data_IF_692510801926
#
_entry.id   IF_692510801926
#
_cell.length_a   1.000
_cell.length_b   1.000
_cell.length_c   1.000
_cell.angle_alpha   90.00
_cell.angle_beta   90.00
_cell.angle_gamma   90.00
#
_symmetry.space_group_name_H-M   'P 1'
#
loop_
_entity.id
_entity.type
_entity.pdbx_description
1 polymer ?
#
# COMPACT_ATOMS: atom_id res chain seq x y z
N UNK A 1 5.83 5.93 -15.16
CA UNK A 1 5.90 5.56 -13.91
C UNK A 1 5.48 4.68 -13.17
N UNK A 2 5.73 3.33 -12.48
CA UNK A 2 5.01 2.25 -11.62
C UNK A 2 5.55 2.93 -10.10
N UNK A 3 4.56 1.97 -9.24
CA UNK A 3 4.69 2.68 -7.96
C UNK A 3 4.50 1.65 -7.39
N UNK A 4 5.25 1.24 -5.81
CA UNK A 4 4.72 0.35 -4.87
C UNK A 4 3.99 1.34 -4.04
N UNK A 5 2.38 0.52 -3.65
CA UNK A 5 1.18 0.89 -3.06
C UNK A 5 1.10 0.40 -1.82
N UNK A 6 1.00 1.13 -1.09
CA UNK A 6 0.76 0.63 0.59
C UNK A 6 -1.01 0.59 1.01
N UNK A 7 -1.18 -0.39 1.95
CA UNK A 7 -2.76 -0.10 2.25
C UNK A 7 -3.39 0.57 2.54
N UNK A 8 -2.54 2.57 3.58
CA UNK A 8 -3.08 3.47 3.25
C UNK A 8 -3.74 4.16 1.83
N UNK A 9 -2.80 4.21 1.21
CA UNK A 9 -3.65 4.87 -0.27
C UNK A 9 -5.05 3.94 -0.23
N UNK A 10 -4.99 2.90 -0.63
CA UNK A 10 -5.96 2.35 -0.92
C UNK A 10 -7.15 2.57 0.31
N UNK A 11 -7.21 2.53 1.14
CA UNK A 11 -7.86 2.56 2.31
C UNK A 11 -8.64 4.01 1.93
N UNK A 12 -7.72 4.97 2.03
CA UNK A 12 -7.73 6.47 1.77
C UNK A 12 -8.65 6.81 0.37
N UNK A 13 -8.96 5.62 -0.71
CA UNK A 13 -9.45 5.76 -1.76
C UNK A 13 -10.88 5.38 -1.58
N UNK A 14 -11.14 4.38 -0.66
CA UNK A 14 -12.49 3.89 -0.54
C UNK A 14 -12.99 3.80 0.81
N UNK A 15 -12.62 4.43 1.85
CA UNK A 15 -13.23 4.84 3.25
C UNK A 15 -13.44 6.32 3.62
N UNK A 16 -14.61 6.59 3.68
CA UNK A 16 -14.88 7.83 4.10
C UNK A 16 -14.27 8.54 5.27
N UNK A 17 -14.13 7.40 6.61
CA UNK A 17 -13.07 7.91 7.18
C UNK A 17 -11.72 8.01 6.81
N UNK A 18 -11.06 7.50 6.24
CA UNK A 18 -9.69 7.56 5.51
C UNK A 18 -9.52 8.18 4.58
N UNK A 19 -10.09 9.52 4.11
CA UNK A 19 -9.64 10.87 2.94
C UNK A 19 -8.47 11.21 3.64
N UNK A 20 -7.70 11.34 2.12
CA UNK A 20 -6.76 12.16 2.07
C UNK A 20 -6.21 12.57 0.65
N UNK A 21 -6.18 14.17 1.12
CA UNK A 21 -5.93 14.72 -0.65
C UNK A 21 -4.89 14.00 -1.14
N UNK A 22 -3.37 13.52 -0.36
CA UNK A 22 -2.75 13.25 -1.25
C UNK A 22 -2.62 11.77 -1.72
N UNK A 23 -3.37 10.97 -1.45
CA UNK A 23 -4.41 9.90 -2.20
C UNK A 23 -4.99 10.24 -3.47
N UNK A 24 -5.74 10.80 -3.09
CA UNK A 24 -6.78 11.45 -4.19
C UNK A 24 -5.58 12.14 -5.25
N UNK A 25 -4.73 12.71 -5.00
CA UNK A 25 -4.03 13.41 -6.13
C UNK A 25 -2.77 12.47 -6.47
N UNK A 26 -2.43 11.09 -6.03
CA UNK A 26 -1.74 10.00 -6.65
C UNK A 26 -2.57 9.73 -7.83
N UNK A 27 -4.01 9.20 -6.95
CA UNK A 27 -4.92 8.46 -8.12
C UNK A 27 -5.49 8.86 -8.90
N UNK A 28 -5.63 10.48 -9.13
CA UNK A 28 -5.76 11.37 -10.66
C UNK A 28 -4.62 11.20 -11.33
N UNK A 29 -3.62 11.17 -10.84
CA UNK A 29 -2.22 10.94 -11.88
C UNK A 29 -1.75 9.65 -12.56
N UNK A 30 -2.56 8.57 -11.63
CA UNK A 30 -2.17 6.94 -12.61
C UNK A 30 -3.16 7.26 -13.82
N UNK A 31 -2.27 6.71 -14.67
CA UNK A 31 -2.88 6.21 -16.17
C UNK A 31 -2.88 4.80 -16.17
N UNK A 32 -3.26 4.75 -17.27
CA UNK A 32 -3.49 2.99 -17.84
C UNK A 32 -2.66 2.20 -18.09
N UNK A 33 -1.63 3.30 -18.38
CA UNK A 33 0.02 2.48 -18.33
C UNK A 33 0.79 2.27 -16.98
N UNK A 34 0.39 3.06 -16.13
CA UNK A 34 1.28 2.32 -14.93
C UNK A 34 0.78 1.24 -14.26
N UNK A 35 1.71 0.54 -13.22
CA UNK A 35 1.22 -0.53 -12.45
C UNK A 35 1.61 -0.01 -11.07
N UNK A 36 0.40 -0.41 -10.20
CA UNK A 36 0.72 -0.49 -9.16
C UNK A 36 1.00 -1.63 -8.14
N UNK A 37 2.32 -1.76 -7.82
CA UNK A 37 2.61 -3.08 -7.26
C UNK A 37 2.20 -3.27 -5.79
N UNK A 38 2.14 -4.36 -5.18
CA UNK A 38 1.69 -4.64 -4.22
C UNK A 38 2.61 -6.22 -3.70
N UNK A 39 2.51 -5.81 -2.30
CA UNK A 39 3.19 -7.56 -2.04
C UNK A 39 1.33 -8.50 -1.43
N UNK A 40 1.75 -9.42 -1.38
CA UNK A 40 0.99 -10.27 -1.23
C UNK A 40 0.04 -9.95 0.00
N UNK A 41 0.62 -9.33 1.30
CA UNK A 41 0.14 -8.59 2.04
C UNK A 41 -1.04 -7.72 2.15
N UNK A 42 -0.64 -6.93 1.43
CA UNK A 42 -1.73 -6.29 0.47
C UNK A 42 -3.29 -6.62 0.91
N UNK A 43 -3.42 -7.67 -0.07
CA UNK A 43 -4.43 -8.12 -0.25
C UNK A 43 -5.38 -8.63 1.26
N UNK A 44 -4.88 -9.19 1.95
CA UNK A 44 -4.72 -9.46 3.62
C UNK A 44 -5.28 -8.21 4.30
N UNK A 45 -4.22 -7.40 3.73
CA UNK A 45 -4.86 -6.02 4.50
C UNK A 45 -6.29 -5.28 3.90
N UNK A 46 -6.54 -5.53 2.84
CA UNK A 46 -7.78 -4.73 2.24
C UNK A 46 -8.85 -5.69 3.00
N UNK A 47 -8.62 -7.07 3.07
CA UNK A 47 -9.62 -7.71 3.51
C UNK A 47 -9.49 -7.99 5.02
N UNK A 48 -8.93 -7.10 5.42
CA UNK A 48 -8.99 -7.07 7.13
C UNK A 48 -9.83 -5.70 7.28
N UNK A 49 -9.31 -4.82 6.82
CA UNK A 49 -10.02 -3.77 7.07
C UNK A 49 -11.49 -3.49 6.51
N UNK A 50 -11.78 -4.14 5.44
CA UNK A 50 -13.09 -4.26 5.25
C UNK A 50 -13.72 -4.74 5.73
N UNK A 51 -13.49 -6.24 6.49
CA UNK A 51 -13.90 -6.66 7.76
C UNK A 51 -14.27 -5.76 9.22
N UNK A 52 -13.32 -5.32 9.13
CA UNK A 52 -13.32 -4.18 10.69
C UNK A 52 -14.13 -2.92 10.64
N UNK A 53 -14.41 -2.74 9.49
CA UNK A 53 -15.53 -1.67 9.58
C UNK A 53 -16.82 -2.21 8.89
N UNK A 54 -16.79 -3.16 8.30
CA UNK A 54 -18.27 -4.20 8.46
C UNK A 54 -18.90 -4.54 9.96
N UNK A 55 -17.81 -4.93 10.78
CA UNK A 55 -17.89 -5.08 11.78
C UNK A 55 -18.03 -4.40 13.00
N UNK A 56 -18.26 -3.16 12.62
CA UNK A 56 -18.33 -2.14 12.64
C UNK A 56 -19.73 -0.68 12.56
N UNK A 57 -20.61 -1.71 12.07
CA UNK A 57 -21.65 -1.09 10.59
C UNK A 57 -21.63 -0.05 10.10
N UNK A 58 -20.54 0.60 9.77
CA UNK A 58 -19.68 1.14 8.55
C UNK A 58 -19.74 1.29 7.43
N UNK A 59 -20.04 0.08 6.60
CA UNK A 59 -20.11 -0.64 5.78
C UNK A 59 -21.48 -1.42 5.26
N UNK A 60 -21.91 -1.10 4.64
CA UNK A 60 -23.43 -2.08 4.27
C UNK A 60 -22.26 -3.31 3.09
N UNK A 61 -23.50 -3.88 2.78
CA UNK A 61 -23.14 -5.43 1.66
C UNK A 61 -22.80 -4.78 0.09
N UNK A 62 -23.87 -3.94 0.08
CA UNK A 62 -23.56 -2.93 -1.65
C UNK A 62 -22.17 -2.20 -1.76
N UNK A 63 -22.01 -1.44 -0.68
CA UNK A 63 -20.87 -0.60 -0.59
C UNK A 63 -19.78 -1.75 -0.70
N UNK A 64 -19.22 -2.86 0.19
CA UNK A 64 -18.53 -3.68 0.58
C UNK A 64 -18.48 -4.10 -1.40
N UNK A 65 -19.55 -4.85 -1.90
CA UNK A 65 -19.42 -5.31 -3.42
C UNK A 65 -18.30 -4.08 -4.10
N UNK A 66 -19.12 -3.25 -3.72
CA UNK A 66 -18.20 -1.92 -4.80
C UNK A 66 -16.80 -1.76 -4.65
N UNK A 67 -16.41 -1.80 -3.25
CA UNK A 67 -14.83 -1.41 -3.01
C UNK A 67 -14.39 -2.92 -3.75
N UNK A 68 -15.10 -3.83 -3.35
CA UNK A 68 -13.53 -5.26 -3.77
C UNK A 68 -13.78 -4.91 -5.19
N UNK A 69 -14.62 -4.79 -6.25
CA UNK A 69 -15.31 -4.60 -7.69
C UNK A 69 -14.10 -3.46 -7.89
N UNK A 70 -14.03 -2.35 -7.11
CA UNK A 70 -13.33 -0.74 -7.64
C UNK A 70 -11.72 -1.73 -7.28
N UNK A 71 -10.84 -2.41 -6.51
CA UNK A 71 -9.60 -2.93 -6.35
C UNK A 71 -9.66 -3.62 -7.40
N UNK A 72 -10.24 -4.60 -7.85
CA UNK A 72 -10.45 -5.26 -8.74
C UNK A 72 -10.05 -5.05 -9.99
N UNK A 73 -10.30 -3.51 -10.21
CA UNK A 73 -10.24 -2.51 -11.62
C UNK A 73 -8.82 -1.78 -11.59
N UNK A 74 -8.55 -1.80 -10.67
CA UNK A 74 -7.34 -0.82 -10.80
C UNK A 74 -6.07 -1.59 -10.94
N UNK A 75 -4.82 -1.24 -11.84
CA UNK A 75 -3.80 -1.57 -12.14
C UNK A 75 -3.05 -2.37 -11.81
N UNK A 76 -3.29 -3.35 -10.28
CA UNK A 76 -2.63 -3.59 -9.25
C UNK A 76 -1.69 -5.00 -9.57
N UNK A 77 -0.96 -5.04 -9.95
CA UNK A 77 -0.05 -6.65 -10.03
C UNK A 77 0.22 -7.23 -8.44
N UNK A 78 0.53 -8.50 -8.26
CA UNK A 78 1.13 -8.53 -7.02
C UNK A 78 2.82 -9.34 -7.06
N UNK A 79 3.26 -9.00 -6.26
CA UNK A 79 4.83 -9.39 -6.28
C UNK A 79 4.60 -11.11 -5.40
N UNK A 80 5.06 -11.61 -5.84
CA UNK A 80 4.70 -13.14 -5.02
C UNK A 80 6.42 -13.68 -5.02
N UNK A 81 7.69 -12.89 -4.71
CA UNK A 81 8.46 -13.04 -4.60
C UNK A 81 8.74 -13.61 -2.89
N UNK A 82 8.52 -14.59 -2.63
CA UNK A 82 8.08 -15.39 -1.15
C UNK A 82 9.43 -16.63 -1.11
N UNK A 83 9.87 -16.05 -0.65
CA UNK A 83 11.24 -17.24 0.49
C UNK A 83 11.60 -17.36 1.39
N UNK A 84 12.69 -18.24 2.05
CA UNK A 84 13.82 -17.76 3.02
C UNK A 84 14.29 -16.91 3.14
N UNK A 85 14.40 -16.18 2.10
CA UNK A 85 15.45 -14.95 2.48
C UNK A 85 14.72 -13.37 2.01
N UNK A 86 13.57 -13.39 2.13
CA UNK A 86 12.46 -12.39 2.38
C UNK A 86 12.49 -12.66 3.52
N UNK A 87 12.38 -13.28 4.50
CA UNK A 87 12.27 -13.24 6.13
C UNK A 87 13.67 -12.60 6.52
N UNK A 88 14.81 -12.68 5.99
CA UNK A 88 16.28 -11.75 6.22
C UNK A 88 15.80 -10.59 5.74
N UNK A 89 15.64 -9.95 4.66
CA UNK A 89 15.77 -9.09 4.06
C UNK A 89 14.80 -8.19 5.04
N UNK A 90 13.48 -8.75 5.21
CA UNK A 90 12.45 -7.52 6.17
C UNK A 90 12.83 -7.78 7.22
N UNK A 91 13.39 -8.55 8.28
CA UNK A 91 13.73 -8.61 9.31
C UNK A 91 15.01 -7.76 9.40
N UNK A 92 16.06 -7.30 8.37
CA UNK A 92 17.06 -6.16 8.00
C UNK A 92 16.36 -4.95 8.19
N UNK A 93 15.34 -4.44 7.29
CA UNK A 93 14.91 -3.59 7.09
C UNK A 93 14.40 -3.03 8.15
N UNK A 94 13.21 -4.19 8.62
CA UNK A 94 12.50 -3.84 9.79
C UNK A 94 13.51 -3.21 11.06
N UNK A 95 14.80 -3.51 11.56
CA UNK A 95 15.47 -3.66 12.55
C UNK A 95 16.38 -2.06 12.15
N UNK A 96 16.36 -2.20 11.02
CA UNK A 96 16.88 -0.37 10.49
C UNK A 96 16.14 0.31 10.94
N UNK A 97 15.15 0.35 10.37
CA UNK A 97 14.19 1.52 9.56
C UNK A 97 13.10 1.79 11.25
N UNK A 98 13.13 0.69 12.19
CA UNK A 98 12.28 0.72 13.19
C UNK A 98 10.90 0.53 12.91
N UNK A 99 11.02 -0.24 11.78
CA UNK A 99 8.96 -0.38 11.02
C UNK A 99 8.78 -2.01 11.41
N UNK A 100 7.39 -2.14 11.67
CA UNK A 100 6.90 -3.67 11.58
C UNK A 100 7.84 -4.45 10.47
N UNK A 101 7.60 -5.64 10.49
CA UNK A 101 8.08 -6.01 9.20
C UNK A 101 7.16 -6.04 7.72
N UNK A 102 5.67 -5.78 8.48
CA UNK A 102 4.29 -5.62 7.37
C UNK A 102 4.89 -4.25 6.58
N UNK A 103 5.33 -3.17 7.74
CA UNK A 103 5.76 -2.55 6.84
C UNK A 103 6.68 -2.18 6.33
N UNK A 104 8.00 -3.13 6.40
CA UNK A 104 9.00 -3.30 5.41
C UNK A 104 8.72 -3.71 4.81
N UNK A 105 7.94 -5.03 4.52
CA UNK A 105 7.05 -5.26 3.36
C UNK A 105 6.84 -4.51 2.23
N UNK A 106 7.04 -3.25 2.12
CA UNK A 106 6.45 -2.33 1.19
C UNK A 106 7.66 -1.44 0.59
N UNK A 107 8.44 -1.45 1.86
CA UNK A 107 9.79 -0.84 1.30
C UNK A 107 11.12 -1.69 0.45
N UNK A 108 10.90 -3.03 1.00
CA UNK A 108 11.50 -4.09 0.33
C UNK A 108 11.07 -4.18 -0.82
N UNK A 109 9.58 -4.22 -1.24
CA UNK A 109 9.64 -4.17 -2.61
C UNK A 109 9.84 -3.11 -3.39
N UNK A 110 9.69 -1.95 -3.15
CA UNK A 110 10.01 -0.76 -3.72
C UNK A 110 11.69 -0.62 -4.03
N UNK A 111 12.40 -0.87 -2.94
CA UNK A 111 13.80 -1.05 -3.37
C UNK A 111 14.08 -1.97 -4.22
N UNK A 112 13.84 -3.24 -4.03
CA UNK A 112 14.13 -4.56 -5.00
C UNK A 112 13.79 -4.30 -6.40
N UNK A 113 12.31 -3.71 -6.84
CA UNK A 113 12.35 -3.03 -8.47
C UNK A 113 12.45 -2.13 -8.54
N UNK A 114 13.18 -1.60 -7.46
CA UNK A 114 13.86 0.44 -7.90
C UNK A 114 12.88 1.35 -8.20
N UNK A 115 11.50 1.35 -7.56
CA UNK A 115 10.28 1.58 -7.85
C UNK A 115 10.10 2.92 -6.37
N UNK A 116 9.32 3.80 -6.45
CA UNK A 116 8.60 5.00 -6.11
C UNK A 116 8.11 3.99 -4.38
N UNK A 117 7.70 4.69 -3.44
CA UNK A 117 6.50 3.77 -2.54
C UNK A 117 5.48 5.30 -2.41
N UNK A 118 4.27 4.85 -2.93
CA UNK A 118 2.87 5.50 -2.43
C UNK A 118 2.36 5.37 -1.01
N UNK A 119 2.37 6.13 0.11
CA UNK A 119 2.40 5.91 1.00
C UNK A 119 1.73 7.27 1.67
N UNK A 120 0.84 7.60 2.87
CA UNK A 120 0.55 8.69 3.72
C UNK A 120 0.57 8.41 5.14
N UNK A 121 1.20 6.81 5.16
CA UNK A 121 1.86 6.59 6.46
C UNK A 121 3.14 7.45 6.93
N UNK A 122 2.95 8.13 7.71
CA UNK A 122 4.67 8.90 8.53
C UNK A 122 5.79 8.40 8.66
N UNK A 123 5.42 7.20 9.27
CA UNK A 123 6.64 6.60 9.54
C UNK A 123 7.09 5.80 8.59
N UNK A 124 6.22 5.01 7.94
CA UNK A 124 6.74 4.30 6.61
C UNK A 124 7.70 5.22 5.68
N UNK A 125 6.98 6.04 5.32
CA UNK A 125 7.40 7.61 4.40
C UNK A 125 8.75 8.05 4.98
N UNK A 126 9.11 8.45 6.19
CA UNK A 126 10.39 8.96 6.47
C UNK A 126 11.27 7.51 6.72
N UNK A 127 10.81 6.70 6.85
CA UNK A 127 12.06 4.88 6.23
C UNK A 127 12.25 5.10 5.00
N UNK A 128 11.05 5.18 4.10
CA UNK A 128 11.24 5.26 2.93
C UNK A 128 12.26 6.41 2.11
N UNK A 129 12.38 7.69 2.34
CA UNK A 129 13.36 8.45 2.13
C UNK A 129 14.81 8.48 2.84
N UNK A 130 14.87 8.24 4.27
CA UNK A 130 15.84 7.77 4.45
C UNK A 130 16.75 6.33 3.40
N UNK A 131 15.51 5.68 2.73
CA UNK A 131 16.39 4.81 2.40
C UNK A 131 16.87 4.68 0.88
N UNK A 132 16.68 5.96 0.49
CA UNK A 132 16.68 6.83 -0.95
C UNK A 132 15.46 6.53 -2.20
N UNK A 133 14.29 5.76 -1.17
CA UNK A 133 13.07 5.94 -1.94
C UNK A 133 12.37 6.65 -2.54
N UNK A 134 12.15 6.95 -3.44
CA UNK A 134 11.21 8.03 -3.79
C UNK A 134 9.40 7.62 -3.49
N UNK A 135 8.84 8.84 -2.75
CA UNK A 135 7.84 8.26 -1.94
C UNK A 135 7.23 10.10 -2.86
N UNK A 136 5.68 9.86 -2.81
CA UNK A 136 4.72 10.65 -3.20
C UNK A 136 4.72 12.06 -2.51
N UNK A 137 4.46 13.20 -3.32
CA UNK A 137 4.51 14.65 -2.68
C UNK A 137 3.25 14.68 -1.36
N UNK A 138 3.45 15.69 -0.68
CA UNK A 138 3.02 15.88 0.68
C UNK A 138 2.15 16.93 0.49
N UNK A 139 2.61 17.70 -0.82
CA UNK A 139 1.92 19.11 -1.06
C UNK A 139 0.27 19.04 -1.48
#
# INVERSE_FOLDING_TARGET
>A
MDWVVDSSIALAWALPDETSKEADRFLSRISMGNILWVPALWWYEMANALLTVQRRKRLGEAEKTRLIELYGRLPVQTDVALDSDIVWRLHTLATEYNLSAYDAAYLELAQRRGLGLATVDRLLRGAAQKAGVKVISQA
#
